data_IF_224275393093
#
_entry.id   IF_224275393093
#
_cell.length_a   1.000
_cell.length_b   1.000
_cell.length_c   1.000
_cell.angle_alpha   90.00
_cell.angle_beta   90.00
_cell.angle_gamma   90.00
#
_symmetry.space_group_name_H-M   'P 1'
#
loop_
_entity.id
_entity.type
_entity.pdbx_description
1 polymer ?
#
# COMPACT_ATOMS: atom_id res chain seq x y z
N UNK A 1 7.44 -12.24 2.38
CA UNK A 1 6.66 -10.95 3.09
C UNK A 1 7.01 -9.35 1.85
N UNK A 2 6.17 -9.14 1.27
CA UNK A 2 6.03 -7.90 0.34
C UNK A 2 7.03 -6.91 0.80
N UNK A 3 7.35 -6.45 0.08
CA UNK A 3 7.69 -5.01 0.11
C UNK A 3 7.58 -3.55 -0.29
N UNK A 4 7.34 -2.59 0.04
CA UNK A 4 7.07 -1.10 0.02
C UNK A 4 7.88 -0.09 -0.18
N UNK A 5 7.55 0.77 -0.54
CA UNK A 5 8.09 2.01 -1.13
C UNK A 5 7.25 3.34 -1.06
N UNK A 6 6.92 4.41 -1.12
CA UNK A 6 6.41 5.71 -1.25
C UNK A 6 7.64 6.92 -1.13
N UNK A 7 7.69 7.47 -2.45
CA UNK A 7 8.15 8.65 -2.56
C UNK A 7 6.90 9.85 -2.79
N UNK A 8 7.48 10.91 -2.46
CA UNK A 8 6.17 12.02 -2.79
C UNK A 8 7.15 13.56 -3.36
N UNK A 9 7.78 13.05 -4.62
CA UNK A 9 8.35 13.82 -5.50
C UNK A 9 8.82 12.93 -6.73
N UNK A 10 8.33 13.80 -8.27
CA UNK A 10 8.81 13.39 -9.37
C UNK A 10 9.98 13.83 -10.31
N UNK A 11 10.52 14.67 -9.45
CA UNK A 11 12.23 15.29 -9.31
C UNK A 11 12.86 13.86 -9.22
N UNK A 12 12.53 12.74 -9.38
CA UNK A 12 13.51 11.24 -8.96
C UNK A 12 14.05 10.62 -10.59
N UNK A 13 15.25 10.42 -10.75
CA UNK A 13 15.79 9.70 -11.89
C UNK A 13 14.88 7.98 -11.58
N UNK A 14 14.00 7.77 -12.74
CA UNK A 14 13.34 6.69 -12.80
C UNK A 14 14.17 5.33 -12.47
N UNK A 15 15.42 5.23 -12.99
CA UNK A 15 16.38 4.42 -13.20
C UNK A 15 17.21 3.91 -11.92
N UNK A 16 17.51 5.41 -11.35
CA UNK A 16 17.56 5.66 -9.79
C UNK A 16 16.52 5.40 -8.71
N UNK A 17 15.24 5.43 -8.54
CA UNK A 17 14.25 4.94 -8.07
C UNK A 17 14.28 3.44 -8.12
N UNK A 18 13.90 2.83 -9.33
CA UNK A 18 13.95 1.39 -9.64
C UNK A 18 14.66 0.44 -8.97
N UNK A 19 16.61 0.88 -8.88
CA UNK A 19 17.40 0.14 -8.84
C UNK A 19 17.75 0.34 -7.22
N UNK A 20 17.41 1.69 -6.18
CA UNK A 20 17.14 1.74 -5.37
C UNK A 20 15.45 0.65 -4.10
N UNK A 21 14.95 1.18 -4.94
CA UNK A 21 14.07 0.14 -4.91
C UNK A 21 13.64 -2.18 -4.98
N UNK A 22 14.63 -1.89 -6.07
CA UNK A 22 15.31 -4.05 -6.05
C UNK A 22 16.15 -3.93 -5.08
N UNK A 23 16.74 -3.45 -4.23
CA UNK A 23 17.27 -3.20 -3.31
C UNK A 23 16.63 -4.42 -2.18
N UNK A 24 15.19 -4.32 -2.38
CA UNK A 24 14.41 -5.44 -1.23
C UNK A 24 13.80 -6.36 -2.55
N UNK A 25 13.83 -6.61 -3.63
CA UNK A 25 13.30 -7.49 -4.36
C UNK A 25 13.38 -8.87 -3.73
N UNK A 26 13.91 -9.48 -3.26
CA UNK A 26 14.20 -10.63 -2.12
C UNK A 26 13.37 -10.80 -1.68
N UNK A 27 12.53 -10.02 -0.84
CA UNK A 27 11.28 -9.74 -0.03
C UNK A 27 9.99 -10.13 -0.68
N UNK A 28 9.88 -9.90 -1.99
CA UNK A 28 8.54 -10.10 -2.73
C UNK A 28 8.87 -10.26 -4.46
N UNK A 29 10.03 -11.32 -4.38
CA UNK A 29 10.43 -11.80 -5.83
C UNK A 29 9.24 -12.09 -7.00
N UNK A 30 7.98 -11.96 -6.82
CA UNK A 30 7.28 -12.78 -7.87
C UNK A 30 6.84 -11.69 -8.71
N UNK A 31 6.61 -10.27 -8.04
CA UNK A 31 6.22 -9.13 -9.31
C UNK A 31 6.68 -8.67 -8.68
N UNK A 32 7.00 -7.34 -9.01
CA UNK A 32 7.20 -5.48 -9.00
C UNK A 32 6.14 -5.15 -9.82
N UNK A 33 5.46 -4.10 -8.96
CA UNK A 33 5.07 -2.57 -9.72
C UNK A 33 5.54 -1.47 -9.04
N UNK A 34 6.12 -0.60 -9.68
CA UNK A 34 6.28 0.86 -9.36
C UNK A 34 5.16 2.29 -10.40
N UNK A 35 4.53 2.63 -9.80
CA UNK A 35 3.16 3.26 -10.41
C UNK A 35 3.33 4.37 -9.68
N UNK A 36 2.78 5.70 -10.74
CA UNK A 36 3.19 6.99 -10.84
C UNK A 36 1.69 7.11 -9.61
N UNK A 37 1.88 8.34 -8.59
CA UNK A 37 0.79 9.04 -8.45
C UNK A 37 0.82 10.67 -9.11
N UNK A 38 -0.38 11.83 -8.77
CA UNK A 38 -0.21 13.06 -8.93
C UNK A 38 1.30 13.53 -8.37
N UNK A 39 1.31 13.18 -7.35
CA UNK A 39 2.73 13.94 -6.49
C UNK A 39 4.28 12.99 -6.24
N UNK A 40 4.28 11.83 -7.26
CA UNK A 40 5.58 10.82 -6.48
C UNK A 40 4.67 9.34 -7.44
N UNK A 41 5.60 8.50 -6.28
CA UNK A 41 5.46 6.71 -6.97
C UNK A 41 5.36 6.39 -5.64
N UNK A 42 4.51 4.92 -5.97
CA UNK A 42 4.18 4.21 -4.91
C UNK A 42 4.69 2.79 -5.74
N UNK A 43 5.53 1.91 -4.69
CA UNK A 43 6.23 0.77 -5.54
C UNK A 43 5.98 -0.06 -4.63
N UNK A 44 5.66 -1.58 -5.18
CA UNK A 44 5.47 -3.14 -4.37
C UNK A 44 5.87 -4.01 -5.09
N UNK A 45 6.85 -4.82 -4.17
CA UNK A 45 7.59 -5.97 -4.58
C UNK A 45 6.74 -7.00 -3.95
N UNK A 46 6.12 -8.07 -5.02
CA UNK A 46 4.85 -9.30 -4.34
C UNK A 46 5.37 -10.11 -3.77
N UNK A 47 5.33 -10.91 -2.84
CA UNK A 47 5.05 -12.08 -2.60
C UNK A 47 4.09 -12.81 -2.47
N UNK A 48 3.62 -13.61 -3.59
CA UNK A 48 2.29 -13.82 -3.33
C UNK A 48 1.68 -15.25 -2.16
N UNK A 49 1.33 -14.89 -1.34
CA UNK A 49 0.74 -15.52 -0.53
C UNK A 49 -0.31 -15.78 -0.15
N UNK A 50 -1.88 -14.38 -0.07
CA UNK A 50 -2.92 -14.86 -0.38
C UNK A 50 -3.20 -14.05 -1.69
N UNK A 51 -4.52 -13.89 -2.46
CA UNK A 51 -4.94 -13.59 -3.08
C UNK A 51 -4.39 -13.71 -4.80
N UNK A 52 -3.34 -15.15 -4.50
CA UNK A 52 -2.26 -15.59 -5.89
C UNK A 52 -3.02 -15.38 -7.28
N UNK A 53 -3.54 -15.10 -7.97
CA UNK A 53 -3.84 -14.19 -8.87
C UNK A 53 -3.32 -13.33 -9.39
N UNK A 54 -3.14 -12.57 -10.65
CA UNK A 54 -2.88 -11.35 -11.06
C UNK A 54 -3.43 -10.06 -10.49
N UNK A 55 -4.70 -10.21 -9.86
CA UNK A 55 -5.62 -9.26 -9.47
C UNK A 55 -5.38 -8.76 -7.99
N UNK A 56 -4.52 -9.69 -7.04
CA UNK A 56 -3.96 -9.17 -5.96
C UNK A 56 -2.65 -8.87 -5.62
N UNK A 57 -2.08 -8.30 -7.10
CA UNK A 57 -1.09 -7.22 -7.20
C UNK A 57 -1.55 -5.73 -6.85
N UNK A 58 -0.41 -5.05 -6.06
CA UNK A 58 -0.84 -3.68 -5.34
C UNK A 58 0.25 -3.20 -6.38
N UNK A 59 -0.16 -1.35 -6.36
CA UNK A 59 -1.44 -0.70 -6.05
C UNK A 59 -2.52 -0.99 -6.12
N UNK A 60 -3.42 -0.87 -4.86
CA UNK A 60 -5.16 -1.68 -4.89
C UNK A 60 -5.50 0.10 -4.96
N UNK A 61 -6.80 0.20 -6.26
CA UNK A 61 -7.18 1.44 -6.35
C UNK A 61 -8.41 1.77 -6.34
N UNK A 62 -9.01 2.52 -5.80
CA UNK A 62 -10.57 3.22 -5.58
C UNK A 62 -10.86 4.63 -5.93
N UNK A 63 -11.22 5.45 -7.08
CA UNK A 63 -11.59 6.79 -6.96
C UNK A 63 -10.57 7.78 -6.95
N UNK A 64 -9.16 7.15 -7.73
CA UNK A 64 -7.75 7.92 -7.82
C UNK A 64 -7.02 7.70 -6.30
N UNK A 65 -7.44 6.99 -5.27
CA UNK A 65 -6.95 6.68 -4.22
C UNK A 65 -5.85 5.61 -4.69
N UNK A 66 -4.70 5.41 -4.26
CA UNK A 66 -4.23 3.93 -3.85
C UNK A 66 -3.56 3.56 -2.82
N UNK A 67 -2.94 1.87 -2.77
CA UNK A 67 -2.44 1.66 -1.43
C UNK A 67 -1.87 0.61 -1.80
N UNK A 68 -0.39 0.84 -0.90
CA UNK A 68 0.36 -0.71 -0.98
C UNK A 68 0.70 -0.76 0.58
N UNK A 69 0.35 -2.03 0.95
CA UNK A 69 0.50 -3.00 1.99
C UNK A 69 1.82 -4.30 1.91
N UNK A 70 2.35 -4.13 3.07
CA UNK A 70 3.24 -5.38 3.49
C UNK A 70 2.54 -5.55 4.85
N UNK A 71 0.91 -6.60 4.68
CA UNK A 71 1.28 -6.84 5.87
C UNK A 71 -0.23 -8.15 5.51
N UNK A 72 -0.86 -7.88 6.87
CA UNK A 72 -2.26 -9.31 6.91
C UNK A 72 -3.20 -8.91 8.04
N UNK A 73 -4.40 -8.73 7.03
CA UNK A 73 -5.66 -7.87 7.60
C UNK A 73 -5.79 -9.49 8.06
N UNK A 74 -6.35 -9.28 9.78
CA UNK A 74 -7.23 -10.27 10.27
C UNK A 74 -9.06 -10.42 10.32
N UNK A 75 -9.42 -11.35 9.64
CA UNK A 75 -10.90 -11.35 9.89
C UNK A 75 -11.31 -10.59 8.66
N UNK A 76 -10.42 -10.02 7.37
CA UNK A 76 -10.63 -9.49 6.23
C UNK A 76 -11.98 -9.95 5.39
N UNK A 77 -12.59 -11.19 5.38
CA UNK A 77 -13.18 -11.79 4.97
C UNK A 77 -15.17 -11.15 5.45
N UNK A 78 -14.76 -11.10 7.12
CA UNK A 78 -15.56 -10.05 7.65
C UNK A 78 -16.11 -8.80 7.03
N UNK A 79 -15.00 -8.16 7.04
CA UNK A 79 -14.69 -7.00 6.56
C UNK A 79 -15.45 -6.39 4.65
N UNK A 80 -15.34 -7.72 4.50
CA UNK A 80 -14.54 -7.47 3.00
C UNK A 80 -17.01 -7.83 2.71
N UNK A 81 -17.11 -8.91 3.51
CA UNK A 81 -19.26 -9.03 3.58
C UNK A 81 -19.67 -7.57 4.44
N UNK A 82 -19.07 -6.62 5.03
CA UNK A 82 -19.93 -5.88 5.39
C UNK A 82 -19.79 -4.67 3.99
N UNK A 83 -18.60 -4.61 3.21
CA UNK A 83 -18.26 -3.50 1.85
C UNK A 83 -18.85 -4.32 0.85
N UNK A 84 -18.93 -5.30 0.13
CA UNK A 84 -19.33 -6.48 -0.55
C UNK A 84 -20.60 -4.79 -1.73
N UNK A 85 -21.38 -4.58 -0.75
CA UNK A 85 -22.57 -4.04 -1.67
C UNK A 85 -22.02 -2.27 -1.84
N UNK A 86 -21.21 -1.77 -1.32
CA UNK A 86 -20.77 -0.86 -1.89
C UNK A 86 -19.56 -0.72 -2.74
N UNK A 87 -18.53 -2.10 -2.73
CA UNK A 87 -17.48 -1.93 -3.58
C UNK A 87 -17.34 -3.66 -3.83
N UNK A 88 -17.01 -3.39 -5.51
CA UNK A 88 -16.81 -4.59 -6.25
C UNK A 88 -15.69 -5.17 -6.18
N UNK A 89 -15.46 -5.86 -5.19
CA UNK A 89 -13.93 -6.37 -4.70
C UNK A 89 -13.36 -7.17 -5.89
N UNK A 90 -11.84 -7.41 -6.37
CA UNK A 90 -11.51 -7.61 -7.75
C UNK A 90 -10.72 -8.78 -7.60
N UNK A 91 -9.77 -8.71 -6.38
CA UNK A 91 -8.89 -9.84 -6.03
C UNK A 91 -9.34 -10.70 -4.56
N UNK A 92 -8.69 -11.56 -3.93
CA UNK A 92 -8.97 -12.57 -3.23
C UNK A 92 -7.54 -12.15 -2.24
N UNK A 93 -7.24 -10.93 -2.04
CA UNK A 93 -6.46 -10.59 -1.05
C UNK A 93 -6.97 -9.47 -0.07
N UNK A 94 -6.10 -9.94 1.29
CA UNK A 94 -7.02 -9.12 2.51
C UNK A 94 -6.88 -7.51 2.35
N UNK A 95 -5.67 -7.39 2.05
CA UNK A 95 -5.02 -6.01 1.45
C UNK A 95 -6.35 -5.26 0.72
N UNK A 96 -7.26 -5.60 0.07
CA UNK A 96 -7.85 -4.69 -0.99
C UNK A 96 -8.95 -4.24 0.10
N UNK A 97 -9.10 -4.21 1.24
CA UNK A 97 -10.09 -3.66 1.99
C UNK A 97 -10.11 -2.52 3.02
N UNK A 98 -8.54 -2.23 2.49
CA UNK A 98 -7.98 -1.19 2.96
C UNK A 98 -8.70 0.22 2.07
N UNK A 99 -9.03 0.53 1.11
CA UNK A 99 -9.32 1.38 0.21
C UNK A 99 -10.97 2.07 1.00
N UNK A 100 -11.86 0.84 0.90
CA UNK A 100 -12.99 1.02 0.92
C UNK A 100 -13.28 1.45 2.06
N UNK A 101 -12.59 0.92 3.39
CA UNK A 101 -11.88 1.36 4.75
C UNK A 101 -12.14 2.59 5.20
N UNK A 102 -11.06 3.21 4.31
CA UNK A 102 -10.57 4.47 3.91
C UNK A 102 -12.09 5.11 3.75
N UNK A 103 -12.36 4.94 2.45
CA UNK A 103 -13.77 6.07 1.89
C UNK A 103 -14.33 5.83 3.10
N UNK A 104 -14.73 5.08 3.90
CA UNK A 104 -15.97 4.81 4.76
C UNK A 104 -16.06 5.44 6.05
N UNK A 105 -14.39 5.24 6.39
CA UNK A 105 -13.88 5.58 7.67
C UNK A 105 -12.90 7.03 7.72
N UNK A 106 -12.70 7.69 6.86
CA UNK A 106 -11.08 7.73 7.16
C UNK A 106 -10.07 7.18 7.68
N UNK A 107 -8.84 8.25 8.29
CA UNK A 107 -8.00 7.32 9.34
C UNK A 107 -8.40 6.69 10.47
N UNK A 108 -9.65 7.15 10.83
CA UNK A 108 -10.28 6.01 12.30
C UNK A 108 -10.40 4.61 11.57
N UNK A 109 -10.43 4.80 9.69
CA UNK A 109 -10.20 2.62 10.08
C UNK A 109 -8.90 2.00 10.88
N UNK A 110 -8.03 2.99 10.80
CA UNK A 110 -6.76 1.92 11.56
C UNK A 110 -7.44 1.79 12.77
N UNK A 111 -8.20 2.34 13.67
CA UNK A 111 -8.58 1.58 15.41
C UNK A 111 -9.82 0.60 15.17
N UNK A 112 -10.03 -0.08 13.49
CA UNK A 112 -10.69 -1.00 13.33
C UNK A 112 -10.14 -1.88 12.96
N UNK A 113 -9.09 -2.04 12.53
CA UNK A 113 -8.40 -3.00 12.12
C UNK A 113 -7.55 -4.13 13.32
N UNK A 114 -7.64 -5.43 13.03
CA UNK A 114 -6.99 -6.15 13.48
C UNK A 114 -5.91 -6.91 12.51
N UNK A 115 -5.06 -6.35 12.38
CA UNK A 115 -3.57 -6.30 11.83
C UNK A 115 -2.26 -6.23 12.02
N UNK A 116 -1.08 -7.14 11.49
CA UNK A 116 -0.25 -6.60 11.31
C UNK A 116 0.21 -5.92 9.69
N UNK A 117 0.83 -4.78 9.63
CA UNK A 117 0.74 -3.98 8.55
C UNK A 117 1.99 -3.39 9.01
N UNK A 118 2.27 -2.36 7.66
CA UNK A 118 3.06 -1.35 6.97
C UNK A 118 2.04 -1.03 5.71
N UNK A 119 1.85 0.22 5.86
CA UNK A 119 0.71 0.79 4.73
C UNK A 119 1.53 2.14 4.11
N UNK A 120 1.14 2.29 3.04
CA UNK A 120 1.37 3.47 2.22
C UNK A 120 0.04 3.88 1.58
N UNK A 121 -0.43 5.24 1.38
CA UNK A 121 -1.87 5.44 0.90
C UNK A 121 -1.88 7.07 0.23
N UNK A 122 -1.90 6.78 -1.05
CA UNK A 122 -2.29 8.19 -1.85
C UNK A 122 -3.85 8.16 -1.54
N UNK A 123 -4.25 9.43 -0.89
CA UNK A 123 -5.48 10.40 -0.68
C UNK A 123 -5.30 11.54 -2.24
N UNK A 124 -5.72 11.15 -2.94
CA UNK A 124 -5.81 12.16 -4.38
C UNK A 124 -6.49 13.42 -4.07
N UNK A 125 -7.72 13.23 -3.04
CA UNK A 125 -8.43 14.30 -3.08
C UNK A 125 -7.67 15.44 -2.02
N UNK A 126 -6.59 15.10 -1.02
CA UNK A 126 -5.80 15.93 -0.41
C UNK A 126 -4.83 16.13 -0.69
N UNK A 127 -4.33 15.11 -2.21
CA UNK A 127 -2.95 14.99 -2.77
C UNK A 127 -1.94 14.73 -1.65
N UNK A 128 -1.80 13.55 -0.90
CA UNK A 128 -0.79 13.41 0.20
C UNK A 128 -0.53 12.08 0.63
N UNK A 129 0.46 11.44 1.07
CA UNK A 129 0.37 10.28 1.35
C UNK A 129 0.39 9.79 2.75
N UNK A 130 -0.10 9.12 3.40
CA UNK A 130 -0.50 8.52 4.65
C UNK A 130 0.52 7.33 5.07
N UNK A 131 1.00 7.73 5.68
CA UNK A 131 1.99 6.29 5.85
C UNK A 131 1.68 5.77 7.29
N UNK A 132 1.29 4.68 7.50
CA UNK A 132 0.89 3.93 9.08
C UNK A 132 1.34 2.33 8.90
N UNK A 133 1.91 2.16 10.33
CA UNK A 133 1.77 0.93 10.88
C UNK A 133 1.19 0.13 12.08
N UNK A 134 1.08 -0.94 11.89
CA UNK A 134 0.69 -1.47 13.30
C UNK A 134 1.44 -0.98 14.99
N UNK A 135 0.25 -1.14 15.42
CA UNK A 135 0.56 -0.32 17.24
C UNK A 135 2.22 -0.98 17.59
N UNK A 136 2.12 -2.11 16.93
CA UNK A 136 3.27 -3.13 18.24
C UNK A 136 4.60 -2.98 16.79
N UNK A 137 4.16 -2.80 15.72
CA UNK A 137 5.58 -2.52 14.24
C UNK A 137 6.32 -3.81 14.25
N UNK A 138 5.02 -4.68 14.17
CA UNK A 138 5.29 -6.11 13.49
C UNK A 138 5.88 -6.20 11.97
N UNK A 139 5.26 -5.00 11.43
CA UNK A 139 5.75 -4.95 9.90
C UNK A 139 6.58 -3.57 10.26
N UNK A 140 7.66 -3.44 10.02
CA UNK A 140 8.90 -2.31 10.17
C UNK A 140 8.68 -1.61 9.23
N UNK A 141 8.25 0.10 9.25
CA UNK A 141 8.10 1.28 8.34
C UNK A 141 9.02 2.43 8.96
N UNK A 142 10.22 2.73 7.37
CA UNK A 142 10.97 3.38 7.29
C UNK A 142 10.46 4.84 6.98
N UNK A 143 11.07 5.77 7.16
CA UNK A 143 11.22 6.60 6.55
C UNK A 143 12.00 7.93 6.74
N UNK A 144 12.10 8.92 5.47
CA UNK A 144 13.66 9.34 5.55
C UNK A 144 13.76 10.57 5.02
N UNK A 145 14.53 11.71 4.35
CA UNK A 145 14.25 13.17 3.41
C UNK A 145 15.32 12.93 2.73
N UNK A 146 15.39 13.06 1.33
CA UNK A 146 16.34 13.45 0.48
C UNK A 146 16.69 15.16 0.72
N UNK A 147 17.45 14.92 -0.25
CA UNK A 147 18.69 16.39 0.31
C UNK A 147 17.84 17.55 0.61
N UNK A 148 16.32 17.25 -0.98
CA UNK A 148 15.13 18.99 -1.07
C UNK A 148 14.38 18.88 -0.06
N UNK A 149 14.51 17.60 1.00
CA UNK A 149 13.51 18.04 1.99
C UNK A 149 12.49 16.75 1.73
N UNK A 150 12.41 16.38 0.72
CA UNK A 150 11.28 15.62 0.55
C UNK A 150 11.19 13.82 0.77
N UNK A 151 9.77 13.65 1.24
CA UNK A 151 9.73 12.72 1.85
C UNK A 151 10.01 11.22 1.13
N UNK A 152 10.23 10.12 1.80
CA UNK A 152 10.57 8.78 0.97
C UNK A 152 10.51 7.76 2.28
#
# INVERSE_FOLDING_TARGET
MCSIMGIETKKVDFAQLTACFDRTLQRGPDMTRIEETPTGYLCFHRLAIMGLSPEGMQPFHLDGDMVVCNGEIYGFRKLRAALEMEYPFQSQSDCEVLLPLYHRYGVDMFRRLDAEFALILYDSKKRQLIAARDPIGIRPLFYGYLQDGTIA
#
